data_IF_327716694045
#
_entry.id   IF_327716694045
#
_cell.length_a   1.000
_cell.length_b   1.000
_cell.length_c   1.000
_cell.angle_alpha   90.00
_cell.angle_beta   90.00
_cell.angle_gamma   90.00
#
_symmetry.space_group_name_H-M   'P 1'
#
loop_
_entity.id
_entity.type
_entity.pdbx_description
1 polymer ?
#
# COMPACT_ATOMS: atom_id res chain seq x y z
N UNK A 1 -5.37 26.58 15.20
CA UNK A 1 -5.23 25.35 15.31
C UNK A 1 -4.35 24.75 14.49
N UNK A 2 -2.97 23.68 15.03
CA UNK A 2 -2.14 22.84 14.29
C UNK A 2 -2.76 21.65 13.85
N UNK A 3 -2.63 21.60 13.13
CA UNK A 3 -3.41 19.59 12.43
C UNK A 3 -2.25 18.98 13.26
N UNK A 4 -2.93 17.94 13.98
CA UNK A 4 -1.77 17.24 14.58
C UNK A 4 -1.54 15.83 14.21
N UNK A 5 -1.87 16.22 12.75
CA UNK A 5 -0.91 15.05 12.05
C UNK A 5 -0.21 15.09 11.15
N UNK A 6 0.11 16.82 10.70
CA UNK A 6 1.58 17.21 10.15
C UNK A 6 2.36 17.15 11.22
N UNK A 7 3.61 16.33 10.65
CA UNK A 7 4.92 16.10 11.53
C UNK A 7 5.59 16.83 10.61
N UNK A 8 7.03 17.96 11.49
CA UNK A 8 7.45 18.86 11.21
C UNK A 8 8.34 18.55 9.95
N UNK A 9 8.91 17.07 9.77
CA UNK A 9 9.41 16.03 8.70
C UNK A 9 8.74 15.64 7.57
N UNK A 10 8.16 16.06 7.20
CA UNK A 10 7.51 15.78 5.82
C UNK A 10 6.91 14.37 5.73
N UNK A 11 7.15 13.90 6.77
CA UNK A 11 6.31 12.50 7.26
C UNK A 11 5.04 12.13 7.72
N UNK A 12 4.15 11.40 6.63
CA UNK A 12 2.71 11.46 6.56
C UNK A 12 2.34 10.46 7.35
N UNK A 13 1.03 10.50 8.39
CA UNK A 13 0.09 9.22 8.44
C UNK A 13 -0.38 8.27 7.44
N UNK A 14 0.37 7.07 7.30
CA UNK A 14 -0.14 6.44 6.65
C UNK A 14 -1.16 5.35 7.22
N UNK A 15 -2.62 5.68 6.94
CA UNK A 15 -3.64 4.60 7.16
C UNK A 15 -3.71 3.52 7.18
N UNK A 16 -3.46 2.29 7.67
CA UNK A 16 -3.52 0.75 7.01
C UNK A 16 -5.67 0.63 6.82
N UNK A 17 -5.72 -0.86 6.67
CA UNK A 17 -6.82 -1.54 6.92
C UNK A 17 -6.59 -3.25 6.93
N UNK A 18 -7.54 -3.72 6.88
CA UNK A 18 -7.23 -5.23 6.76
C UNK A 18 -7.87 -5.75 5.37
N UNK A 19 -6.71 -6.92 4.93
CA UNK A 19 -7.00 -7.33 3.74
C UNK A 19 -8.03 -8.28 4.24
N UNK A 20 -8.93 -8.26 3.29
CA UNK A 20 -10.64 -8.74 3.03
C UNK A 20 -9.85 -9.96 2.91
N UNK A 21 -9.26 -11.13 2.57
CA UNK A 21 -9.23 -12.80 2.25
C UNK A 21 -8.18 -13.02 3.26
N UNK A 22 -6.95 -12.32 4.29
CA UNK A 22 -6.46 -12.98 5.21
C UNK A 22 -6.69 -12.56 6.16
N UNK A 23 -7.36 -11.00 6.32
CA UNK A 23 -7.53 -10.69 7.57
C UNK A 23 -6.33 -9.17 7.57
N UNK A 24 -4.91 -10.07 7.42
CA UNK A 24 -4.28 -8.86 7.87
C UNK A 24 -3.91 -7.30 7.84
N UNK A 25 -3.33 -6.30 9.08
CA UNK A 25 -3.06 -5.58 8.43
C UNK A 25 -2.45 -5.06 7.50
N UNK A 26 -2.94 -3.95 6.53
CA UNK A 26 -1.71 -3.15 5.49
C UNK A 26 -2.03 -1.96 5.41
N UNK A 27 -0.69 -1.27 4.93
CA UNK A 27 -0.87 0.29 4.92
C UNK A 27 -2.00 0.08 3.25
N UNK A 28 -2.38 1.52 3.30
CA UNK A 28 -2.70 1.83 2.21
C UNK A 28 -2.00 2.62 1.26
N UNK A 29 -0.97 2.44 1.29
CA UNK A 29 0.27 2.42 0.04
C UNK A 29 -0.08 1.32 -1.04
N UNK A 30 -0.04 1.71 -2.03
CA UNK A 30 0.30 0.53 -3.41
C UNK A 30 0.98 0.19 -3.26
N UNK A 31 2.29 0.21 -2.27
CA UNK A 31 3.56 -0.93 -2.24
C UNK A 31 2.73 -1.94 -1.39
N UNK A 32 1.81 -1.89 -0.58
CA UNK A 32 1.65 -2.53 0.39
C UNK A 32 0.19 -3.57 0.11
N UNK A 33 -0.70 -2.82 -0.69
CA UNK A 33 -1.97 -3.01 -0.94
C UNK A 33 -2.66 -2.34 -2.03
N UNK A 34 -3.59 -3.17 -3.01
CA UNK A 34 -4.67 -2.86 -3.73
C UNK A 34 -5.86 -2.82 -3.13
N UNK A 35 -6.74 -1.41 -3.18
CA UNK A 35 -8.13 -1.06 -3.25
C UNK A 35 -8.92 -1.50 -4.54
N UNK A 36 -10.05 -1.99 -4.09
CA UNK A 36 -10.76 -1.73 -5.46
C UNK A 36 -12.50 -1.60 -4.56
N UNK A 37 -13.16 -2.56 -4.13
CA UNK A 37 -14.30 -3.04 -3.71
C UNK A 37 -14.11 -3.04 -1.82
N UNK A 38 -12.56 -3.76 -1.79
CA UNK A 38 -12.12 -3.82 -0.23
C UNK A 38 -10.57 -3.68 -0.32
N UNK A 39 -9.61 -3.78 0.43
CA UNK A 39 -8.43 -3.84 0.85
C UNK A 39 -7.95 -5.00 0.84
N UNK A 40 -6.88 -5.47 -0.53
CA UNK A 40 -6.23 -6.73 -0.29
C UNK A 40 -4.75 -6.77 -0.06
N UNK A 41 -3.93 -7.34 0.59
CA UNK A 41 -2.60 -7.28 0.59
C UNK A 41 -2.14 -7.60 -0.41
N UNK A 42 -0.84 -7.59 -1.56
CA UNK A 42 -0.23 -8.16 -2.33
C UNK A 42 -0.37 -9.56 -2.83
N UNK A 43 -0.01 -10.21 -1.76
CA UNK A 43 0.15 -11.72 -1.73
C UNK A 43 -1.24 -12.12 -2.21
N UNK A 44 -1.91 -11.67 -1.86
CA UNK A 44 -3.79 -12.42 -1.64
C UNK A 44 -4.27 -11.95 -3.48
N UNK A 45 -3.84 -10.36 -4.07
CA UNK A 45 -3.98 -9.87 -4.82
C UNK A 45 -3.15 -10.94 -6.01
N UNK A 46 -2.23 -11.27 -5.85
CA UNK A 46 -1.43 -12.12 -6.92
C UNK A 46 -2.13 -13.96 -6.72
N UNK A 47 -2.54 -14.44 -5.78
CA UNK A 47 -3.09 -15.56 -5.60
C UNK A 47 -4.55 -15.67 -5.95
N UNK A 48 -5.57 -14.52 -6.47
CA UNK A 48 -6.41 -14.37 -6.62
C UNK A 48 -6.71 -13.69 -7.91
N UNK A 49 -5.71 -13.34 -8.93
CA UNK A 49 -5.56 -12.24 -9.75
C UNK A 49 -6.86 -12.52 -11.10
N UNK A 50 -7.22 -14.07 -11.18
CA UNK A 50 -8.03 -14.29 -12.19
C UNK A 50 -9.53 -13.52 -11.67
N UNK A 51 -9.76 -13.36 -9.79
CA UNK A 51 -10.71 -13.40 -9.58
C UNK A 51 -11.14 -11.39 -9.59
N UNK A 52 -10.09 -10.64 -10.18
CA UNK A 52 -10.37 -9.22 -10.40
C UNK A 52 -10.83 -9.22 -12.11
N UNK A 53 -11.97 -7.63 -12.36
CA UNK A 53 -11.70 -6.96 -13.58
C UNK A 53 -10.90 -7.31 -14.35
N UNK A 54 -11.07 -7.33 -15.46
CA UNK A 54 -9.70 -7.06 -16.85
C UNK A 54 -9.07 -5.61 -16.22
N UNK A 55 -9.55 -4.83 -16.16
CA UNK A 55 -9.08 -2.92 -15.99
C UNK A 55 -7.96 -3.39 -14.64
N UNK A 56 -8.30 -3.98 -13.41
CA UNK A 56 -7.57 -4.56 -12.16
C UNK A 56 -6.42 -5.31 -12.34
N UNK A 57 -6.47 -6.31 -13.90
CA UNK A 57 -5.32 -6.97 -13.89
C UNK A 57 -4.33 -6.56 -14.77
N UNK A 58 -5.12 -5.54 -15.76
CA UNK A 58 -4.17 -4.93 -16.82
C UNK A 58 -3.04 -3.64 -16.10
N UNK A 59 -3.41 -3.11 -15.02
CA UNK A 59 -2.77 -2.05 -14.38
C UNK A 59 -1.45 -2.67 -13.29
N UNK A 60 -1.57 -4.08 -12.81
CA UNK A 60 -1.00 -4.70 -11.89
C UNK A 60 0.01 -5.42 -12.95
N UNK A 61 0.17 -5.23 -13.88
CA UNK A 61 0.99 -5.69 -14.82
C UNK A 61 2.11 -4.42 -15.15
N UNK A 62 1.07 -3.10 -15.20
CA UNK A 62 1.85 -1.65 -15.84
C UNK A 62 3.04 -1.48 -14.24
N UNK A 63 1.93 -1.74 -13.17
CA UNK A 63 3.01 -1.44 -11.74
C UNK A 63 4.47 -2.21 -11.66
N UNK A 64 4.36 -3.32 -12.26
CA UNK A 64 5.86 -4.21 -12.29
C UNK A 64 6.90 -3.56 -12.77
N UNK A 65 6.94 -2.40 -13.09
CA UNK A 65 7.90 -1.36 -13.43
C UNK A 65 8.14 -0.74 -11.64
N UNK A 66 9.47 -1.09 -11.37
CA UNK A 66 9.72 -0.26 -9.86
C UNK A 66 9.68 0.76 -9.93
N UNK A 67 8.71 1.70 -9.53
CA UNK A 67 8.32 2.99 -8.60
C UNK A 67 10.26 3.55 -7.59
N UNK A 68 11.01 4.34 -8.01
CA UNK A 68 12.08 4.72 -7.80
C UNK A 68 11.21 4.44 -6.08
N UNK A 69 11.93 3.89 -4.88
CA UNK A 69 11.98 4.71 -3.45
C UNK A 69 12.17 5.89 -3.47
N UNK A 70 11.48 7.00 -2.62
CA UNK A 70 12.27 7.96 -1.69
C UNK A 70 12.47 7.61 -0.90
N UNK A 71 13.65 7.39 -0.25
CA UNK A 71 13.98 7.53 0.97
C UNK A 71 13.67 6.71 2.27
N UNK A 72 14.53 5.38 2.14
CA UNK A 72 15.19 4.91 3.36
C UNK A 72 15.97 5.64 3.97
N UNK A 73 16.15 6.45 5.46
CA UNK A 73 17.00 6.41 5.92
C UNK A 73 17.17 5.80 7.39
N UNK A 74 18.64 5.65 7.11
CA UNK A 74 18.32 4.22 8.67
C UNK A 74 18.38 5.48 9.84
N UNK A 75 17.48 4.40 10.93
CA UNK A 75 17.13 5.12 11.74
C UNK A 75 19.07 5.27 12.76
N UNK A 76 19.38 5.83 12.97
CA UNK A 76 20.82 5.84 14.15
C UNK A 76 19.99 6.34 15.64
N UNK A 77 20.31 5.39 15.99
CA UNK A 77 19.13 5.13 18.08
C UNK A 77 20.94 6.08 18.80
N UNK A 78 20.59 7.31 18.76
CA UNK A 78 21.14 8.02 20.41
C UNK A 78 20.57 6.98 21.66
#
# INVERSE_FOLDING_TARGET
MKDPFASDDDRFLVLGSRCRVCSRLVCAGPECSLFYCKRFCLPCVQENIAAFPREIRQDLQKRKVPAKRPGAQPSSRA
#
